data_IF_403253867642
#
_entry.id   IF_403253867642
#
_cell.length_a   1.000
_cell.length_b   1.000
_cell.length_c   1.000
_cell.angle_alpha   90.00
_cell.angle_beta   90.00
_cell.angle_gamma   90.00
#
_symmetry.space_group_name_H-M   'P 1'
#
loop_
_entity.id
_entity.type
_entity.pdbx_description
1 polymer ?
#
# COMPACT_ATOMS: atom_id res chain seq x y z
N UNK A 1 30.53 4.37 41.31
CA UNK A 1 29.70 2.80 41.04
C UNK A 1 28.35 3.69 40.37
N UNK A 2 27.07 4.45 41.57
CA UNK A 2 26.40 4.85 41.07
C UNK A 2 26.35 5.83 40.30
N UNK A 3 27.46 6.52 39.88
CA UNK A 3 27.42 7.96 38.71
C UNK A 3 28.06 7.44 37.10
N UNK A 4 28.35 6.48 37.39
CA UNK A 4 28.79 5.63 36.15
C UNK A 4 27.31 5.09 35.20
N UNK A 5 26.69 4.57 35.94
CA UNK A 5 25.24 4.12 35.48
C UNK A 5 24.45 4.98 34.89
N UNK A 6 24.04 5.96 35.47
CA UNK A 6 23.55 7.24 35.82
C UNK A 6 24.11 8.17 34.41
N UNK A 7 25.32 8.31 33.86
CA UNK A 7 25.74 8.57 32.43
C UNK A 7 25.19 7.73 31.90
N UNK A 8 25.54 6.49 31.63
CA UNK A 8 25.01 5.77 30.89
C UNK A 8 23.85 5.81 30.36
N UNK A 9 22.75 5.53 31.36
CA UNK A 9 21.65 5.94 30.96
C UNK A 9 21.07 7.06 30.27
N UNK A 10 21.65 8.14 30.60
CA UNK A 10 21.50 9.31 29.79
C UNK A 10 21.51 9.98 28.37
N UNK A 11 23.06 8.78 28.21
CA UNK A 11 23.89 8.74 26.66
C UNK A 11 22.68 8.18 26.11
N UNK A 12 22.12 6.75 26.74
CA UNK A 12 21.12 6.33 25.87
C UNK A 12 19.86 6.77 25.72
N UNK A 13 19.76 7.68 26.50
CA UNK A 13 18.27 8.19 26.42
C UNK A 13 18.38 9.13 25.15
N UNK A 14 19.48 10.11 25.48
CA UNK A 14 19.71 10.80 24.12
C UNK A 14 20.25 10.61 22.94
N UNK A 15 20.83 8.70 22.85
CA UNK A 15 20.93 8.60 21.35
C UNK A 15 19.49 8.64 21.19
N UNK A 16 18.79 7.66 21.73
CA UNK A 16 17.38 7.08 21.71
C UNK A 16 16.55 8.23 20.64
N UNK A 17 16.55 9.93 21.72
CA UNK A 17 16.08 10.79 21.20
C UNK A 17 16.23 11.39 19.97
N UNK A 18 17.82 12.00 19.89
CA UNK A 18 18.33 12.24 18.81
C UNK A 18 18.61 11.30 17.62
N UNK A 19 18.40 9.96 17.53
CA UNK A 19 18.46 8.79 16.33
C UNK A 19 19.59 9.71 15.87
N UNK A 20 20.79 9.76 15.69
CA UNK A 20 21.59 10.29 15.49
C UNK A 20 21.86 9.38 13.93
N UNK A 21 21.92 9.80 12.63
CA UNK A 21 22.04 9.39 11.56
C UNK A 21 23.43 8.40 11.55
N UNK A 22 24.20 8.61 12.15
CA UNK A 22 25.17 7.38 12.23
C UNK A 22 25.16 6.28 12.66
N UNK A 23 23.81 6.14 13.82
CA UNK A 23 23.82 4.89 14.48
C UNK A 23 22.24 4.26 13.73
N UNK A 24 21.67 5.10 13.18
CA UNK A 24 20.27 4.23 12.89
C UNK A 24 20.43 4.42 10.99
N UNK A 25 21.37 4.90 10.56
CA UNK A 25 21.26 5.29 8.91
C UNK A 25 19.84 6.13 8.67
N UNK A 26 20.46 7.41 8.00
CA UNK A 26 19.17 7.92 7.14
C UNK A 26 18.91 6.82 5.99
N UNK A 27 17.63 5.50 6.23
CA UNK A 27 17.17 5.29 5.18
C UNK A 27 16.41 5.99 5.16
N UNK A 28 16.66 7.13 3.97
CA UNK A 28 16.10 7.78 3.00
C UNK A 28 15.28 6.73 1.72
N UNK A 29 14.22 6.04 2.36
CA UNK A 29 13.99 5.23 1.14
C UNK A 29 13.66 5.45 0.17
N UNK A 30 15.31 5.13 -1.37
CA UNK A 30 14.78 5.95 -2.34
C UNK A 30 13.59 5.87 -2.94
N UNK A 31 13.11 6.88 -3.04
CA UNK A 31 11.56 7.03 -4.10
C UNK A 31 11.57 5.65 -4.83
N UNK A 32 10.50 4.91 -4.73
CA UNK A 32 10.51 4.03 -5.79
C UNK A 32 10.58 4.60 -6.98
N UNK A 33 11.08 3.93 -7.84
CA UNK A 33 11.05 4.25 -9.65
C UNK A 33 9.77 4.09 -9.64
N UNK A 34 9.34 4.89 -11.19
CA UNK A 34 8.08 4.62 -11.85
C UNK A 34 7.81 3.28 -11.96
N UNK A 35 8.32 2.44 -12.32
CA UNK A 35 7.53 0.84 -12.45
C UNK A 35 7.56 0.45 -11.44
N UNK A 36 8.49 0.62 -10.28
CA UNK A 36 7.91 -0.37 -8.78
C UNK A 36 6.03 0.87 -8.39
N UNK A 37 6.31 1.60 -8.38
CA UNK A 37 4.68 2.32 -8.09
C UNK A 37 3.73 1.99 -8.51
N UNK A 38 3.83 2.19 -10.16
CA UNK A 38 2.66 1.66 -11.11
C UNK A 38 2.14 -0.05 -10.41
N UNK A 39 3.54 -1.00 -10.45
CA UNK A 39 3.50 -2.05 -10.01
C UNK A 39 2.93 -2.33 -8.49
N UNK A 40 3.19 -1.43 -7.59
CA UNK A 40 2.61 -1.35 -6.33
C UNK A 40 1.13 -0.97 -6.48
N UNK A 41 0.81 0.21 -7.28
CA UNK A 41 -0.66 0.38 -7.11
C UNK A 41 -1.44 -0.72 -8.13
N UNK A 42 -0.95 -1.16 -8.99
CA UNK A 42 -1.61 -2.54 -9.54
C UNK A 42 -1.65 -3.33 -8.47
N UNK A 43 -1.16 -3.80 -8.24
CA UNK A 43 -1.30 -4.99 -7.14
C UNK A 43 -1.96 -4.28 -5.88
N UNK A 44 -2.33 -3.30 -4.98
CA UNK A 44 -3.26 -2.98 -4.31
C UNK A 44 -4.56 -2.50 -4.76
N UNK A 45 -4.59 -2.53 -6.58
CA UNK A 45 -6.19 -2.42 -6.83
C UNK A 45 -6.88 -3.83 -6.93
N UNK A 46 -5.51 -4.90 -6.92
CA UNK A 46 -6.19 -6.09 -7.28
C UNK A 46 -6.55 -6.45 -5.88
N UNK A 47 -5.25 -6.41 -4.43
CA UNK A 47 -6.15 -7.09 -3.79
C UNK A 47 -7.25 -6.36 -3.08
N UNK A 48 -8.03 -5.20 -3.69
CA UNK A 48 -9.25 -4.38 -3.08
C UNK A 48 -10.14 -5.09 -3.84
N UNK A 49 -10.22 -5.71 -5.45
CA UNK A 49 -11.14 -6.63 -6.23
C UNK A 49 -11.06 -7.65 -5.66
N UNK A 50 -10.21 -8.32 -4.68
CA UNK A 50 -10.37 -9.41 -4.37
C UNK A 50 -11.05 -9.60 -3.20
N UNK A 51 -11.05 -8.81 -2.78
CA UNK A 51 -11.93 -8.33 -1.30
C UNK A 51 -13.40 -7.48 -1.08
N UNK A 52 -13.29 -7.05 -2.52
CA UNK A 52 -14.80 -7.13 -3.21
C UNK A 52 -15.66 -8.15 -3.41
N UNK A 53 -15.00 -9.30 -4.22
CA UNK A 53 -15.51 -10.50 -4.79
C UNK A 53 -15.62 -11.23 -3.36
N UNK A 54 -14.92 -10.66 -2.24
CA UNK A 54 -15.08 -11.88 -1.28
C UNK A 54 -16.61 -11.38 -0.53
N UNK A 55 -16.34 -10.20 -0.43
CA UNK A 55 -17.48 -9.62 0.58
C UNK A 55 -18.55 -9.32 -0.59
N UNK A 56 -18.55 -9.75 -1.48
CA UNK A 56 -19.76 -9.59 -2.58
C UNK A 56 -20.28 -11.12 -2.22
N UNK A 57 -18.95 -12.01 -2.13
CA UNK A 57 -19.83 -13.86 -1.69
C UNK A 57 -20.51 -13.96 -0.58
N UNK A 58 -20.27 -13.37 0.44
CA UNK A 58 -20.34 -13.34 1.69
C UNK A 58 -21.90 -12.39 2.11
N UNK A 59 -21.91 -10.77 1.83
CA UNK A 59 -22.93 -10.26 2.00
C UNK A 59 -24.04 -10.02 0.90
N UNK A 60 -23.78 -10.71 0.14
CA UNK A 60 -24.64 -10.43 -1.63
C UNK A 60 -25.00 -9.21 -1.86
N UNK A 61 -24.20 -8.32 -1.79
CA UNK A 61 -24.11 -6.67 -2.10
C UNK A 61 -22.95 -6.50 -2.13
N UNK A 62 -22.98 -5.42 -2.83
CA UNK A 62 -21.52 -4.38 -3.12
C UNK A 62 -20.85 -3.49 -1.86
N UNK A 63 -20.10 -3.48 -2.03
CA UNK A 63 -19.51 -2.62 -0.51
C UNK A 63 -19.89 -0.76 -1.09
N UNK A 64 -20.68 -0.07 -0.09
CA UNK A 64 -20.42 1.24 -0.21
C UNK A 64 -19.02 1.97 -0.18
N UNK A 65 -18.03 1.61 0.48
CA UNK A 65 -17.09 2.71 0.61
C UNK A 65 -15.75 1.85 1.11
N UNK A 66 -14.50 1.51 0.56
CA UNK A 66 -13.71 0.94 0.50
C UNK A 66 -13.26 0.43 2.71
N UNK A 67 -13.95 1.62 3.68
CA UNK A 67 -13.95 1.07 4.60
C UNK A 67 -14.92 0.52 5.38
N UNK A 68 -15.62 -0.27 4.33
CA UNK A 68 -16.75 -1.77 4.41
C UNK A 68 -15.70 -2.90 4.61
N UNK A 69 -14.42 -2.61 3.57
CA UNK A 69 -13.16 -4.31 3.22
C UNK A 69 -12.76 -4.67 4.63
N UNK A 70 -11.60 -5.43 4.47
CA UNK A 70 -11.21 -5.86 5.11
C UNK A 70 -9.76 -4.95 5.18
N UNK A 71 -9.47 -4.93 4.19
CA UNK A 71 -8.18 -4.73 3.62
C UNK A 71 -8.31 -2.59 3.70
N UNK A 72 -9.49 -2.40 4.07
CA UNK A 72 -9.63 -1.36 4.28
C UNK A 72 -9.26 0.18 2.78
N UNK A 73 -9.17 1.43 3.21
CA UNK A 73 -8.82 2.33 2.17
C UNK A 73 -7.12 2.50 2.05
N UNK A 74 -6.69 1.85 0.75
CA UNK A 74 -5.73 2.37 0.32
C UNK A 74 -5.23 3.93 -0.15
N UNK A 75 -3.93 3.97 0.01
CA UNK A 75 -3.27 5.80 -0.40
C UNK A 75 -3.49 5.21 -2.31
N UNK A 76 -3.93 6.28 -2.97
CA UNK A 76 -4.65 6.50 -4.07
C UNK A 76 -5.53 5.91 -4.79
N UNK A 77 -6.24 4.60 -4.14
CA UNK A 77 -7.14 3.97 -4.72
C UNK A 77 -8.11 4.59 -4.40
N UNK A 78 -9.64 4.69 -5.24
CA UNK A 78 -10.52 4.95 -5.13
C UNK A 78 -11.49 3.92 -5.84
N UNK A 79 -12.78 4.17 -5.23
CA UNK A 79 -13.88 3.10 -5.94
C UNK A 79 -15.35 3.90 -6.37
N UNK A 80 -15.19 3.47 -7.17
CA UNK A 80 -16.89 3.78 -7.52
C UNK A 80 -17.77 2.77 -8.09
N UNK A 81 -19.05 2.90 -7.63
CA UNK A 81 -20.25 2.01 -8.59
C UNK A 81 -21.28 2.68 -9.92
N UNK A 82 -20.83 1.90 -11.28
CA UNK A 82 -21.39 2.42 -12.12
C UNK A 82 -22.85 1.24 -12.23
N UNK A 83 -23.86 1.84 -12.24
CA UNK A 83 -25.15 1.11 -12.13
C UNK A 83 -24.80 0.22 -13.19
N UNK A 84 -24.71 0.29 -14.84
CA UNK A 84 -24.32 -0.62 -15.77
C UNK A 84 -23.67 -1.61 -15.95
N UNK A 85 -22.34 -1.10 -15.78
CA UNK A 85 -21.07 -1.99 -15.66
C UNK A 85 -20.55 -2.51 -14.21
N UNK A 86 -21.12 -2.22 -13.26
CA UNK A 86 -20.58 -2.93 -11.93
C UNK A 86 -19.59 -1.95 -11.17
N UNK A 87 -18.51 -2.63 -10.55
CA UNK A 87 -17.78 -1.21 -10.19
C UNK A 87 -16.75 -0.94 -10.68
N UNK A 88 -15.77 -0.16 -10.23
CA UNK A 88 -14.28 0.16 -10.62
C UNK A 88 -13.70 0.78 -9.96
N UNK A 89 -12.27 0.24 -9.47
CA UNK A 89 -11.57 0.95 -9.04
C UNK A 89 -10.21 1.50 -10.04
N UNK A 90 -10.46 2.91 -9.39
CA UNK A 90 -9.35 4.02 -9.86
C UNK A 90 -7.87 4.44 -9.24
N UNK A 91 -6.94 3.46 -9.40
CA UNK A 91 -5.75 4.11 -9.11
C UNK A 91 -5.20 5.38 -9.78
N UNK A 92 -4.31 6.23 -8.50
CA UNK A 92 -4.15 7.46 -8.74
C UNK A 92 -2.74 7.92 -7.69
N UNK A 93 -1.52 7.88 -8.02
CA UNK A 93 -0.66 8.53 -7.48
C UNK A 93 0.14 10.01 -8.35
N UNK A 94 -1.11 10.59 -8.22
CA UNK A 94 -0.30 11.87 -9.24
C UNK A 94 0.33 11.99 -10.59
N UNK A 95 1.02 10.97 -10.91
CA UNK A 95 1.75 10.42 -12.15
C UNK A 95 0.97 9.70 -13.03
N UNK A 96 0.83 8.19 -12.18
CA UNK A 96 0.09 7.35 -12.96
C UNK A 96 -0.88 7.10 -12.47
N UNK A 97 -2.01 6.93 -13.69
CA UNK A 97 -3.88 6.46 -13.50
C UNK A 97 -3.78 5.50 -13.69
N UNK A 98 -4.83 4.13 -13.50
CA UNK A 98 -5.28 3.12 -13.37
C UNK A 98 -6.35 2.48 -13.31
N UNK A 99 -6.88 2.11 -14.47
CA UNK A 99 -8.43 1.95 -14.00
C UNK A 99 -8.42 -0.07 -14.11
N UNK A 100 -9.24 -0.42 -13.23
CA UNK A 100 -9.75 -1.95 -13.08
C UNK A 100 -11.29 -1.95 -13.16
N UNK A 101 -11.56 -2.02 -13.93
CA UNK A 101 -13.37 -2.57 -13.63
C UNK A 101 -13.52 -4.22 -13.47
N UNK A 102 -14.74 -4.13 -12.99
CA UNK A 102 -15.00 -5.77 -12.35
C UNK A 102 -15.03 -6.89 -13.48
N UNK A 103 -15.27 -6.60 -14.71
CA UNK A 103 -15.39 -7.71 -16.24
C UNK A 103 -13.84 -7.41 -16.18
N UNK A 104 -12.68 -6.50 -15.94
CA UNK A 104 -11.43 -6.99 -16.49
C UNK A 104 -10.92 -7.87 -15.82
N UNK A 105 -9.68 -8.88 -16.82
CA UNK A 105 -9.15 -9.86 -16.37
C UNK A 105 -7.74 -9.23 -15.56
N UNK A 106 -7.91 -9.68 -13.90
CA UNK A 106 -7.16 -9.07 -13.06
C UNK A 106 -5.86 -9.97 -13.88
N UNK A 107 -5.30 -11.13 -14.16
CA UNK A 107 -3.97 -11.19 -14.45
C UNK A 107 -3.59 -10.54 -15.51
N UNK A 108 -4.14 -9.92 -16.41
CA UNK A 108 -3.71 -9.19 -17.50
C UNK A 108 -3.79 -7.67 -17.10
N UNK A 109 -4.29 -7.32 -15.60
CA UNK A 109 -4.23 -6.13 -14.97
C UNK A 109 -3.11 -6.00 -14.74
N UNK A 110 -2.70 -7.33 -13.84
CA UNK A 110 -1.10 -7.74 -12.62
C UNK A 110 -0.08 -7.47 -13.78
N UNK A 111 -0.17 -8.29 -15.26
CA UNK A 111 1.06 -8.47 -15.96
C UNK A 111 1.87 -8.43 -15.55
N UNK A 112 2.99 -7.88 -15.61
CA UNK A 112 4.50 -8.10 -14.81
C UNK A 112 4.85 -7.62 -13.81
N UNK A 113 3.95 -6.73 -12.82
CA UNK A 113 3.86 -5.85 -12.03
C UNK A 113 4.53 -7.27 -10.75
N UNK A 114 3.78 -8.34 -10.27
CA UNK A 114 4.64 -9.29 -9.32
C UNK A 114 6.48 -9.48 -9.93
N UNK A 115 6.62 -9.50 -11.01
CA UNK A 115 8.26 -9.91 -11.32
C UNK A 115 9.05 -8.43 -10.70
N UNK A 116 8.27 -7.52 -11.20
CA UNK A 116 9.07 -6.04 -10.80
C UNK A 116 9.16 -6.01 -9.02
N UNK A 117 8.01 -6.21 -8.73
CA UNK A 117 8.12 -6.32 -7.25
C UNK A 117 9.45 -7.21 -6.69
N UNK A 118 9.01 -8.51 -7.15
CA UNK A 118 9.64 -9.01 -6.42
C UNK A 118 11.46 -8.97 -6.76
N UNK A 119 11.80 -7.83 -7.90
CA UNK A 119 13.28 -7.98 -7.97
C UNK A 119 13.67 -6.90 -7.04
N UNK A 120 12.86 -5.86 -6.17
CA UNK A 120 12.87 -5.20 -5.39
C UNK A 120 12.86 -5.81 -3.92
N UNK A 121 12.92 -6.77 -3.82
CA UNK A 121 12.98 -7.09 -2.31
C UNK A 121 14.33 -8.51 -2.68
#
# INVERSE_FOLDING_TARGET
MVLIVLLGWTIIGWIWSTRPGMIFGTTAEEPASAEVREASLRYAMYLHAADIAAFEADSNRLPGSLTELESGPAEGVSWAVNADDGWMLTGDDGEIHLQLAERANADSFLGNSLTILQRQR
#
